data_IF_829594668038
#
_entry.id   IF_829594668038
#
_cell.length_a   1.000
_cell.length_b   1.000
_cell.length_c   1.000
_cell.angle_alpha   90.00
_cell.angle_beta   90.00
_cell.angle_gamma   90.00
#
_symmetry.space_group_name_H-M   'P 1'
#
loop_
_entity.id
_entity.type
_entity.pdbx_description
1 polymer ?
#
# COMPACT_ATOMS: atom_id res chain seq x y z
N UNK A 1 10.63 13.09 31.76
CA UNK A 1 11.24 12.96 30.60
C UNK A 1 10.38 11.69 30.01
N UNK A 2 9.75 12.35 28.75
CA UNK A 2 8.31 11.97 28.12
C UNK A 2 8.32 11.99 26.58
N UNK A 3 9.47 12.19 26.13
CA UNK A 3 10.19 12.39 25.09
C UNK A 3 10.07 10.91 23.82
N UNK A 4 9.84 9.96 24.19
CA UNK A 4 9.77 8.15 23.45
C UNK A 4 8.60 7.52 23.42
N UNK A 5 7.52 8.30 23.85
CA UNK A 5 5.90 7.49 23.75
C UNK A 5 5.06 7.99 22.64
N UNK A 6 5.71 8.74 21.35
CA UNK A 6 4.97 8.32 20.49
C UNK A 6 5.33 7.40 19.22
N UNK A 7 4.49 6.31 19.21
CA UNK A 7 5.54 5.42 18.11
C UNK A 7 4.89 5.85 16.82
N UNK A 8 5.86 6.34 15.71
CA UNK A 8 6.02 6.76 14.86
C UNK A 8 5.24 6.12 13.94
N UNK A 9 4.35 6.88 13.06
CA UNK A 9 3.76 5.87 11.89
C UNK A 9 4.72 5.18 11.17
N UNK A 10 4.64 3.58 10.90
CA UNK A 10 5.18 3.03 9.89
C UNK A 10 5.36 3.56 8.39
N UNK A 11 4.32 3.61 8.10
CA UNK A 11 4.44 4.38 6.64
C UNK A 11 2.50 5.18 7.03
N UNK A 12 2.53 6.32 5.77
CA UNK A 12 1.44 7.49 6.08
C UNK A 12 0.95 7.08 4.34
N UNK A 13 1.61 6.56 3.41
CA UNK A 13 1.32 5.88 1.82
C UNK A 13 0.83 4.58 2.03
N UNK A 14 0.01 4.02 0.67
CA UNK A 14 0.28 2.91 0.63
C UNK A 14 1.42 2.33 -0.02
N UNK A 15 2.14 1.55 0.57
CA UNK A 15 3.38 0.61 0.31
C UNK A 15 3.24 -0.38 -0.93
N UNK A 16 2.54 -0.47 -1.66
CA UNK A 16 1.46 -1.48 -2.50
C UNK A 16 0.61 -0.38 -3.66
N UNK A 17 1.06 -1.26 -5.00
CA UNK A 17 -0.29 -0.83 -5.25
C UNK A 17 -1.80 -1.82 -5.68
N UNK A 18 -2.34 -0.88 -4.59
CA UNK A 18 -3.91 -1.53 -4.15
C UNK A 18 -4.53 -1.41 -5.97
N UNK A 19 -4.37 -1.19 -6.92
CA UNK A 19 -4.84 -1.07 -8.23
C UNK A 19 -5.43 -2.61 -8.57
N UNK A 20 -4.31 -3.20 -8.51
CA UNK A 20 -4.89 -4.92 -8.24
C UNK A 20 -6.02 -5.53 -7.52
N UNK A 21 -5.96 -5.35 -6.33
CA UNK A 21 -6.93 -5.59 -5.63
C UNK A 21 -8.61 -4.69 -5.69
N UNK A 22 -8.19 -3.54 -6.20
CA UNK A 22 -9.63 -2.83 -6.48
C UNK A 22 -10.40 -3.34 -7.99
N UNK A 23 -9.24 -3.83 -9.18
CA UNK A 23 -9.61 -4.33 -10.50
C UNK A 23 -10.33 -5.68 -9.32
N UNK A 24 -10.06 -6.70 -8.27
CA UNK A 24 -10.33 -7.90 -8.16
C UNK A 24 -11.80 -7.94 -7.42
N UNK A 25 -11.65 -6.68 -6.48
CA UNK A 25 -12.75 -6.93 -5.57
C UNK A 25 -14.10 -6.19 -7.08
N UNK A 26 -13.87 -5.38 -7.95
CA UNK A 26 -14.78 -5.14 -8.97
C UNK A 26 -15.40 -5.95 -9.88
N UNK A 27 -14.30 -6.85 -9.69
CA UNK A 27 -15.44 -8.10 -10.39
C UNK A 27 -15.78 -9.40 -9.72
N UNK A 28 -15.53 -9.19 -8.74
CA UNK A 28 -15.98 -10.71 -7.74
C UNK A 28 -16.78 -10.06 -6.78
N UNK A 29 -17.42 -8.85 -6.72
CA UNK A 29 -18.08 -8.05 -5.64
C UNK A 29 -18.59 -9.07 -4.53
N UNK A 30 -17.48 -8.93 -3.45
CA UNK A 30 -17.44 -9.60 -2.51
C UNK A 30 -18.30 -8.51 -1.23
N UNK A 31 -19.12 -9.79 -0.43
CA UNK A 31 -19.94 -9.40 0.49
C UNK A 31 -19.08 -8.79 1.84
N UNK A 32 -17.94 -9.56 2.12
CA UNK A 32 -17.15 -8.95 3.42
C UNK A 32 -15.66 -9.20 3.05
N UNK A 33 -14.80 -8.13 3.20
CA UNK A 33 -13.91 -8.11 3.16
C UNK A 33 -12.92 -8.58 4.25
N UNK A 34 -11.71 -8.62 4.22
CA UNK A 34 -10.50 -8.38 5.26
C UNK A 34 -9.27 -8.06 4.72
N UNK A 35 -8.92 -7.05 5.13
CA UNK A 35 -7.64 -6.51 4.78
C UNK A 35 -6.85 -5.95 6.07
N UNK A 36 -5.41 -6.07 5.47
CA UNK A 36 -4.50 -5.50 6.70
C UNK A 36 -4.36 -4.22 6.48
N UNK A 37 -4.89 -3.59 7.45
CA UNK A 37 -5.22 -1.70 7.36
C UNK A 37 -3.69 -1.11 7.01
N UNK A 38 -2.47 -1.01 7.46
CA UNK A 38 -1.64 -0.46 6.97
C UNK A 38 -1.93 0.96 7.32
N UNK A 39 -1.79 1.93 6.26
CA UNK A 39 -2.36 3.03 6.36
C UNK A 39 -3.71 3.57 6.12
N UNK A 40 -4.27 2.29 5.83
CA UNK A 40 -5.81 2.69 4.80
C UNK A 40 -5.57 2.68 3.66
N UNK A 41 -5.01 3.05 2.97
CA UNK A 41 -4.32 3.35 1.84
C UNK A 41 -4.80 2.47 0.65
N UNK A 42 -4.46 0.82 1.39
CA UNK A 42 -4.61 -0.14 0.59
C UNK A 42 -6.08 -0.49 0.76
N UNK A 43 -6.62 -0.71 1.92
CA UNK A 43 -7.98 -1.39 2.33
C UNK A 43 -8.85 0.02 2.13
N UNK A 44 -9.25 1.27 1.80
CA UNK A 44 -10.20 2.10 2.17
C UNK A 44 -10.77 2.09 0.40
N UNK A 45 -9.92 2.14 -0.90
CA UNK A 45 -10.00 1.91 -1.96
C UNK A 45 -11.20 0.56 -2.30
N UNK A 46 -11.28 -0.68 -1.23
CA UNK A 46 -11.62 -2.09 -1.14
C UNK A 46 -13.49 -1.66 -1.47
N UNK A 47 -13.76 -0.76 -0.73
CA UNK A 47 -15.30 -0.17 -0.28
C UNK A 47 -15.68 0.35 -2.04
N UNK A 48 -14.83 0.85 -2.88
CA UNK A 48 -15.28 0.89 -4.52
C UNK A 48 -16.18 -0.09 -4.83
N UNK A 49 -16.34 -1.66 -4.18
CA UNK A 49 -17.50 -2.37 -5.17
C UNK A 49 -18.43 -2.34 -4.01
N UNK A 50 -19.02 -1.53 -3.25
CA UNK A 50 -19.78 -1.35 -2.21
C UNK A 50 -20.02 -2.92 -1.47
N UNK A 51 -19.15 -3.25 -0.29
CA UNK A 51 -19.38 -4.41 0.30
C UNK A 51 -20.58 -3.68 1.14
N UNK A 52 -20.46 -5.38 1.92
CA UNK A 52 -21.75 -5.20 3.70
C UNK A 52 -20.48 -4.37 4.78
N UNK A 53 -19.27 -5.27 4.55
CA UNK A 53 -18.38 -5.45 5.91
C UNK A 53 -16.99 -5.20 5.02
N UNK A 54 -16.28 -3.95 5.46
CA UNK A 54 -14.71 -4.14 5.54
C UNK A 54 -14.12 -4.13 6.80
N UNK A 55 -13.52 -5.11 7.07
CA UNK A 55 -12.85 -5.09 8.66
C UNK A 55 -11.20 -4.95 8.07
N UNK A 56 -10.59 -3.77 8.72
CA UNK A 56 -9.21 -3.04 8.56
C UNK A 56 -8.63 -3.73 10.01
N UNK A 57 -7.80 -4.91 9.86
CA UNK A 57 -6.73 -4.92 10.91
C UNK A 57 -5.35 -4.97 11.04
N UNK A 58 -4.86 -4.57 12.13
CA UNK A 58 -3.23 -4.03 12.25
C UNK A 58 -3.03 -4.27 13.85
N UNK A 59 -1.99 -4.49 13.81
CA UNK A 59 -1.24 -4.93 15.08
C UNK A 59 -0.61 -3.22 15.75
N UNK A 60 -0.05 -2.56 15.17
CA UNK A 60 -0.24 -0.87 15.16
C UNK A 60 -1.44 -0.17 15.93
N UNK A 61 -1.59 -0.30 17.09
CA UNK A 61 -2.62 1.00 16.70
C UNK A 61 -2.55 2.58 15.99
N UNK A 62 -1.26 3.17 15.59
CA UNK A 62 -1.05 3.69 15.22
C UNK A 62 -1.80 4.04 13.57
N UNK A 63 -1.61 2.81 12.94
CA UNK A 63 -1.92 2.05 11.68
C UNK A 63 -3.69 2.38 11.48
N UNK A 64 -3.79 1.36 12.55
CA UNK A 64 -5.45 1.84 12.41
C UNK A 64 -5.74 3.33 13.23
N UNK A 65 -5.45 4.35 13.62
CA UNK A 65 -5.93 5.04 13.38
C UNK A 65 -5.36 6.33 12.64
N UNK A 66 -4.73 6.32 11.74
CA UNK A 66 -4.49 6.61 10.58
C UNK A 66 -5.52 5.80 9.41
N UNK A 67 -5.56 4.32 9.71
CA UNK A 67 -7.59 4.30 8.52
C UNK A 67 -8.16 4.79 8.87
N UNK A 68 -8.45 5.06 9.99
CA UNK A 68 -9.92 5.95 10.48
C UNK A 68 -9.97 7.37 10.00
N UNK A 69 -8.92 7.97 10.36
CA UNK A 69 -8.76 9.54 9.77
C UNK A 69 -8.78 9.56 8.06
N UNK A 70 -8.12 8.25 7.45
CA UNK A 70 -8.22 8.54 5.67
C UNK A 70 -10.27 8.18 5.59
N UNK A 71 -10.63 6.79 6.38
CA UNK A 71 -11.96 6.42 5.61
C UNK A 71 -13.14 7.90 6.36
N UNK A 72 -12.66 8.83 7.52
CA UNK A 72 -13.24 10.04 7.63
C UNK A 72 -13.48 10.47 6.86
N UNK A 73 -12.14 11.05 5.91
CA UNK A 73 -12.00 11.76 4.89
C UNK A 73 -12.54 11.62 3.86
N UNK A 74 -12.44 10.12 3.30
CA UNK A 74 -13.48 9.68 1.94
C UNK A 74 -14.87 9.87 2.48
N UNK A 75 -15.22 9.55 3.61
CA UNK A 75 -16.63 9.92 4.13
C UNK A 75 -17.32 11.21 3.72
N UNK A 76 -16.32 12.19 3.95
CA UNK A 76 -16.78 13.62 4.70
C UNK A 76 -16.61 14.70 3.60
N UNK A 77 -15.75 14.27 2.96
CA UNK A 77 -14.84 15.06 1.83
C UNK A 77 -15.14 15.53 0.39
N UNK A 78 -15.12 16.46 -0.17
CA UNK A 78 -14.91 16.74 -1.46
C UNK A 78 -13.71 15.34 -1.55
N UNK A 79 -13.96 15.53 -3.79
CA UNK A 79 -12.55 14.68 -3.80
C UNK A 79 -11.59 15.79 -4.16
N UNK A 80 -11.49 17.28 -3.97
CA UNK A 80 -10.71 18.38 -4.05
C UNK A 80 -9.71 18.28 -2.40
N UNK A 81 -11.06 18.20 -1.64
CA UNK A 81 -10.45 18.31 -0.24
C UNK A 81 -10.18 16.82 -0.01
N UNK A 82 -10.28 16.30 -0.16
CA UNK A 82 -9.23 14.85 0.10
C UNK A 82 -7.87 15.65 -0.54
N UNK A 83 -7.70 15.67 -1.88
CA UNK A 83 -6.66 15.35 -2.17
C UNK A 83 -5.46 16.87 -1.27
N UNK A 84 -6.15 17.90 -1.17
CA UNK A 84 -5.55 18.75 -0.55
C UNK A 84 -5.21 18.13 1.16
N UNK A 85 -5.83 17.84 1.41
CA UNK A 85 -5.53 17.48 2.80
C UNK A 85 -4.45 16.47 3.06
N UNK A 86 -4.78 15.39 2.31
CA UNK A 86 -3.85 14.38 2.32
C UNK A 86 -2.35 14.94 1.70
N UNK A 87 -2.01 16.33 0.86
CA UNK A 87 -1.70 16.85 0.07
C UNK A 87 -1.08 15.70 -1.26
N UNK A 88 -1.97 15.25 -2.04
CA UNK A 88 -1.54 14.71 -3.37
C UNK A 88 -1.37 15.64 -4.28
N UNK A 89 -0.69 15.96 -5.54
CA UNK A 89 -0.80 16.17 -6.86
C UNK A 89 -2.10 16.47 -7.14
N UNK A 90 -2.75 17.83 -8.15
CA UNK A 90 -1.36 18.86 -7.53
C UNK A 90 -1.71 19.84 -6.76
N UNK A 91 -2.32 19.47 -5.79
CA UNK A 91 -2.32 20.43 -4.35
C UNK A 91 -1.28 19.67 -3.35
N UNK A 92 0.13 19.41 -3.75
CA UNK A 92 1.36 18.61 -2.99
C UNK A 92 2.10 20.28 -3.41
N UNK A 93 2.13 20.79 -4.50
CA UNK A 93 2.90 22.37 -4.57
C UNK A 93 2.65 23.55 -3.52
N UNK A 94 1.49 23.62 -2.94
CA UNK A 94 1.06 24.51 -2.11
C UNK A 94 1.12 24.25 -0.75
N UNK A 95 1.19 25.26 0.29
CA UNK A 95 1.16 25.56 1.47
C UNK A 95 -0.38 25.50 1.34
N UNK A 96 -1.82 24.74 2.05
CA UNK A 96 -2.68 24.23 2.78
C UNK A 96 -2.72 24.13 3.98
N UNK A 97 -1.42 24.37 4.87
CA UNK A 97 -1.71 24.34 6.34
C UNK A 97 -3.07 24.79 6.92
N UNK A 98 -3.64 26.03 6.91
CA UNK A 98 -5.00 26.47 7.43
C UNK A 98 -5.77 26.06 7.41
N UNK A 99 -5.94 25.17 5.82
CA UNK A 99 -7.09 24.58 4.71
C UNK A 99 -7.12 23.09 5.88
N UNK A 100 -5.48 22.35 5.83
CA UNK A 100 -6.06 21.14 6.30
C UNK A 100 -6.47 21.37 7.91
N UNK A 101 -5.71 22.08 8.42
CA UNK A 101 -6.00 22.71 9.39
C UNK A 101 -7.96 22.79 10.23
N UNK A 102 -8.74 23.61 8.99
CA UNK A 102 -9.92 23.44 9.20
C UNK A 102 -10.98 22.31 9.20
N UNK A 103 -10.41 21.63 7.30
CA UNK A 103 -10.53 20.62 7.39
C UNK A 103 -10.74 19.10 8.77
N UNK A 104 -9.56 19.15 9.25
CA UNK A 104 -9.36 18.17 10.12
C UNK A 104 -10.57 17.98 12.07
N UNK A 105 -10.60 19.74 11.96
CA UNK A 105 -11.42 20.16 12.81
C UNK A 105 -12.25 19.70 12.99
N UNK A 106 -13.07 19.22 11.66
CA UNK A 106 -15.06 19.23 11.38
C UNK A 106 -14.32 17.91 10.65
N UNK A 107 -13.52 17.04 10.61
CA UNK A 107 -13.92 15.47 10.81
C UNK A 107 -14.59 14.82 11.85
N UNK A 108 -14.95 13.79 11.59
CA UNK A 108 -15.79 13.18 12.78
C UNK A 108 -14.58 11.92 13.32
N UNK A 109 -13.89 11.76 14.38
CA UNK A 109 -12.94 10.89 15.05
C UNK A 109 -12.91 10.46 16.59
N UNK A 110 -12.85 9.42 16.38
CA UNK A 110 -12.74 8.92 17.83
C UNK A 110 -11.49 9.66 18.33
N UNK A 111 -11.55 9.73 20.23
CA UNK A 111 -10.70 10.71 20.46
C UNK A 111 -9.41 10.42 20.72
N UNK A 112 -8.88 9.19 20.72
CA UNK A 112 -7.96 8.38 20.39
C UNK A 112 -7.51 9.00 18.68
N UNK A 113 -7.77 9.16 18.11
CA UNK A 113 -7.64 9.26 16.80
C UNK A 113 -7.14 10.81 16.35
N UNK A 114 -8.15 11.55 17.61
CA UNK A 114 -7.93 13.11 17.12
C UNK A 114 -6.96 13.59 17.75
N UNK A 115 -6.63 13.00 19.27
CA UNK A 115 -6.14 13.58 20.00
C UNK A 115 -4.56 13.10 19.42
N UNK A 116 -4.18 12.11 18.94
CA UNK A 116 -2.65 11.49 18.38
C UNK A 116 -2.48 12.34 17.31
N UNK A 117 -3.51 12.61 15.97
CA UNK A 117 -3.51 13.52 14.45
C UNK A 117 -2.92 15.23 15.40
N UNK A 118 -3.86 15.55 16.11
CA UNK A 118 -3.69 16.59 16.92
C UNK A 118 -2.30 17.09 17.04
N UNK A 119 -1.33 16.17 17.78
CA UNK A 119 0.37 16.31 17.72
C UNK A 119 0.91 15.79 17.06
N UNK A 120 0.28 15.33 15.89
CA UNK A 120 1.20 14.74 14.84
C UNK A 120 1.19 15.85 14.09
N UNK A 121 0.33 16.81 13.72
CA UNK A 121 -0.55 17.54 12.70
C UNK A 121 0.40 18.87 13.34
N UNK A 122 0.32 19.36 14.71
CA UNK A 122 1.24 20.34 14.97
C UNK A 122 2.38 20.27 15.27
N UNK A 123 3.27 18.80 15.55
CA UNK A 123 4.71 18.76 14.53
C UNK A 123 5.22 19.42 13.54
N UNK A 124 3.91 18.62 12.55
CA UNK A 124 4.36 19.11 11.17
C UNK A 124 3.86 20.45 10.94
N UNK A 125 3.68 21.54 12.08
CA UNK A 125 2.80 22.71 11.66
C UNK A 125 1.69 23.17 10.48
N UNK A 126 1.12 21.70 10.44
CA UNK A 126 -0.46 21.53 9.73
C UNK A 126 -0.15 21.64 8.13
N UNK A 127 1.56 20.73 7.98
CA UNK A 127 1.40 19.85 6.95
C UNK A 127 0.95 18.83 6.75
N UNK A 128 0.90 18.62 5.09
CA UNK A 128 0.55 17.27 5.00
C UNK A 128 1.40 16.31 5.70
N UNK A 129 1.04 15.18 5.76
CA UNK A 129 1.14 13.66 6.69
C UNK A 129 1.63 12.96 5.91
N UNK A 130 1.14 12.93 4.64
CA UNK A 130 1.37 11.60 3.26
C UNK A 130 2.62 11.24 3.46
N UNK A 131 3.80 11.67 4.04
CA UNK A 131 5.09 11.12 3.90
C UNK A 131 5.82 11.38 5.64
N UNK A 132 5.06 10.94 6.54
CA UNK A 132 5.45 11.15 7.59
C UNK A 132 6.15 9.93 7.90
N UNK A 133 5.64 8.78 7.41
CA UNK A 133 5.89 7.61 8.06
C UNK A 133 7.31 7.01 7.82
N UNK A 134 8.10 6.29 8.24
CA UNK A 134 9.46 5.81 8.24
C UNK A 134 9.48 5.50 7.22
N UNK A 135 8.89 4.74 6.23
CA UNK A 135 9.30 4.12 5.02
C UNK A 135 9.29 5.34 4.19
N UNK A 136 8.53 6.05 3.72
CA UNK A 136 8.85 7.40 3.17
C UNK A 136 9.73 8.21 3.15
N UNK A 137 9.90 8.20 4.33
CA UNK A 137 11.34 9.19 4.98
C UNK A 137 12.53 8.35 4.39
N UNK A 138 12.10 7.14 3.90
CA UNK A 138 13.57 6.13 3.54
C UNK A 138 13.56 6.94 1.88
N UNK A 139 12.89 6.57 1.01
CA UNK A 139 12.99 7.27 -0.17
C UNK A 139 13.10 8.62 -0.60
N UNK A 140 12.90 9.66 0.65
CA UNK A 140 13.83 10.93 0.31
C UNK A 140 15.26 10.85 0.85
N UNK A 141 15.85 9.65 1.18
CA UNK A 141 16.88 9.42 0.75
C UNK A 141 17.86 9.18 0.19
N UNK A 142 16.57 7.80 -1.12
CA UNK A 142 17.17 7.43 -2.22
C UNK A 142 17.06 8.59 -3.11
N UNK A 143 16.49 9.34 -3.04
CA UNK A 143 15.93 10.49 -4.32
C UNK A 143 17.08 11.13 -3.88
N UNK A 144 17.36 11.96 -2.96
CA UNK A 144 18.89 12.33 -2.96
C UNK A 144 20.04 11.88 -3.22
N UNK A 145 20.27 10.29 -3.76
CA UNK A 145 21.36 9.89 -3.85
C UNK A 145 21.11 9.40 -5.48
N UNK A 146 19.31 9.70 -6.05
CA UNK A 146 19.25 9.40 -7.56
C UNK A 146 19.80 10.66 -7.87
N UNK A 147 19.39 11.95 -7.41
CA UNK A 147 19.74 13.30 -7.33
C UNK A 147 21.15 13.47 -7.99
N UNK A 148 21.78 12.97 -6.81
CA UNK A 148 23.25 13.24 -7.03
C UNK A 148 24.35 12.62 -7.91
N UNK A 149 23.29 11.43 -7.94
CA UNK A 149 24.77 10.57 -9.15
C UNK A 149 24.17 10.53 -10.74
N UNK A 150 22.67 10.87 -11.28
CA UNK A 150 21.80 11.70 -12.40
C UNK A 150 22.57 12.87 -12.41
N UNK A 151 22.68 13.32 -11.90
CA UNK A 151 22.53 14.97 -11.84
C UNK A 151 21.17 15.81 -12.21
N UNK A 152 21.41 16.63 -13.24
CA UNK A 152 19.99 17.63 -13.39
C UNK A 152 19.44 17.14 -14.60
N UNK A 153 19.25 15.82 -14.87
CA UNK A 153 18.61 15.42 -16.01
C UNK A 153 18.23 13.85 -14.78
N UNK A 154 17.74 13.90 -13.73
CA UNK A 154 17.52 12.84 -12.84
C UNK A 154 15.97 12.40 -13.01
N UNK A 155 15.30 12.53 -13.90
CA UNK A 155 13.43 12.83 -14.02
C UNK A 155 13.44 12.70 -15.13
N UNK A 156 14.37 12.23 -16.39
CA UNK A 156 13.39 12.68 -17.82
C UNK A 156 13.00 11.13 -18.15
N UNK A 157 12.77 9.95 -17.64
CA UNK A 157 12.25 9.07 -17.45
C UNK A 157 10.44 9.53 -17.52
N UNK A 158 10.41 10.14 -16.66
CA UNK A 158 8.69 11.09 -16.35
C UNK A 158 8.69 11.99 -17.33
N UNK A 159 9.31 12.25 -18.30
CA UNK A 159 8.97 13.60 -19.23
C UNK A 159 7.96 12.22 -20.10
N UNK A 160 7.96 11.65 -19.99
CA UNK A 160 7.52 10.68 -21.66
C UNK A 160 5.80 10.57 -20.94
N UNK A 161 4.75 10.04 -22.12
CA UNK A 161 3.39 10.19 -22.17
C UNK A 161 2.44 9.22 -22.39
N UNK A 162 3.57 8.03 -23.44
CA UNK A 162 3.13 7.18 -23.91
C UNK A 162 4.47 6.19 -23.53
N UNK A 163 3.98 4.54 -23.93
CA UNK A 163 5.37 3.71 -23.24
C UNK A 163 6.09 3.44 -24.55
N UNK A 164 5.57 3.64 -25.69
CA UNK A 164 6.76 3.57 -26.91
C UNK A 164 7.93 4.47 -26.81
N UNK A 165 7.92 5.95 -26.34
CA UNK A 165 8.64 7.02 -26.20
C UNK A 165 9.46 6.49 -24.87
N UNK A 166 8.68 6.28 -23.56
CA UNK A 166 9.36 6.03 -22.91
C UNK A 166 10.58 4.24 -22.69
N UNK A 167 9.78 3.66 -23.60
CA UNK A 167 11.11 2.47 -23.92
C UNK A 167 11.97 2.62 -24.76
N UNK A 168 11.98 3.67 -25.82
CA UNK A 168 12.53 3.79 -26.88
C UNK A 168 14.04 5.26 -25.82
N UNK A 169 13.18 5.72 -24.77
CA UNK A 169 14.36 6.13 -24.22
C UNK A 169 15.25 5.65 -23.08
N UNK A 170 14.54 4.44 -22.23
CA UNK A 170 15.13 3.30 -21.42
C UNK A 170 16.21 2.60 -22.30
N UNK A 171 15.87 2.32 -23.24
CA UNK A 171 16.58 1.21 -24.16
C UNK A 171 17.61 1.75 -24.59
N UNK A 172 17.89 2.87 -25.23
CA UNK A 172 19.27 3.96 -25.91
C UNK A 172 19.01 5.16 -24.97
N UNK A 173 18.87 5.81 -24.23
CA UNK A 173 19.62 6.96 -23.55
C UNK A 173 19.30 7.07 -22.33
N UNK A 174 18.69 6.08 -21.22
CA UNK A 174 18.78 6.33 -19.79
C UNK A 174 20.16 5.88 -19.08
N UNK A 175 20.54 6.61 -18.04
CA UNK A 175 21.53 5.93 -18.32
C UNK A 175 22.07 4.83 -16.98
N UNK A 176 21.68 3.79 -17.89
CA UNK A 176 21.78 2.29 -16.68
C UNK A 176 23.11 2.42 -16.03
N UNK A 177 23.99 2.67 -16.25
CA UNK A 177 25.27 2.30 -15.52
C UNK A 177 24.91 2.95 -14.47
N UNK A 178 24.56 4.36 -14.41
CA UNK A 178 24.23 4.91 -13.25
C UNK A 178 23.24 4.54 -12.30
N UNK A 179 22.31 4.04 -13.27
CA UNK A 179 20.62 2.90 -12.45
C UNK A 179 21.49 1.96 -11.78
N UNK A 180 22.44 1.47 -12.20
CA UNK A 180 22.91 -0.18 -11.76
C UNK A 180 23.88 0.28 -10.47
N UNK A 181 24.66 1.46 -10.21
CA UNK A 181 25.43 1.68 -9.11
C UNK A 181 24.25 2.04 -7.60
N UNK A 182 23.28 2.95 -8.29
CA UNK A 182 22.17 3.08 -7.72
C UNK A 182 21.63 1.91 -6.60
N UNK A 183 20.88 0.99 -7.77
CA UNK A 183 20.15 -0.28 -7.34
C UNK A 183 21.31 -0.98 -6.69
N UNK A 184 22.59 -1.11 -6.83
CA UNK A 184 24.25 -1.78 -5.57
C UNK A 184 24.33 -1.08 -4.66
N UNK A 185 24.12 0.00 -3.91
CA UNK A 185 24.08 0.31 -3.14
C UNK A 185 22.55 0.55 -2.38
N UNK A 186 21.79 0.63 -2.83
CA UNK A 186 20.50 -0.32 -2.48
C UNK A 186 20.77 -1.41 -2.04
N UNK A 187 21.06 -2.24 -2.30
CA UNK A 187 21.30 -3.66 -2.29
C UNK A 187 22.66 -3.69 -1.23
N UNK A 188 23.02 -2.41 -0.15
CA UNK A 188 23.65 -2.67 1.03
C UNK A 188 22.63 -2.64 1.96
N UNK A 189 22.84 -3.77 3.25
CA UNK A 189 22.09 -4.01 4.74
C UNK A 189 21.52 -2.96 4.99
N UNK A 190 22.43 -1.85 5.36
CA UNK A 190 22.08 -0.65 5.83
C UNK A 190 21.19 0.11 5.44
N UNK A 191 21.06 0.15 4.02
CA UNK A 191 19.98 1.01 3.37
C UNK A 191 18.83 -0.03 3.56
N UNK A 192 18.82 -1.62 3.49
CA UNK A 192 17.81 -2.38 3.82
C UNK A 192 17.03 -2.20 5.05
N UNK A 193 17.98 -2.18 6.42
CA UNK A 193 17.47 -1.99 7.49
C UNK A 193 16.64 -0.73 7.65
N UNK A 194 16.62 -0.03 6.85
CA UNK A 194 16.00 1.36 6.53
C UNK A 194 14.88 1.58 5.90
N UNK A 195 14.44 0.73 4.97
CA UNK A 195 13.66 0.43 3.88
C UNK A 195 12.57 -0.93 4.93
N UNK A 196 12.52 -1.40 5.48
CA UNK A 196 12.27 -2.53 6.30
C UNK A 196 12.11 -2.35 8.11
N UNK A 197 11.26 -2.80 8.41
CA UNK A 197 10.63 -2.76 10.04
C UNK A 197 11.89 -2.81 11.17
N UNK A 198 11.88 -2.49 12.11
CA UNK A 198 13.57 -2.61 13.00
C UNK A 198 12.87 -3.40 13.64
N UNK A 199 13.54 -4.74 13.47
CA UNK A 199 13.68 -5.97 14.46
C UNK A 199 13.95 -7.46 13.63
N UNK A 200 12.99 -7.84 12.77
CA UNK A 200 13.52 -9.11 12.30
C UNK A 200 13.24 -8.81 10.80
N UNK A 201 14.86 -8.87 10.12
CA UNK A 201 15.23 -9.58 8.79
C UNK A 201 14.49 -10.72 8.06
N UNK A 202 13.51 -10.22 7.77
CA UNK A 202 13.17 -11.36 6.56
C UNK A 202 13.82 -12.03 5.84
N UNK A 203 14.13 -13.51 6.27
CA UNK A 203 15.05 -14.46 6.03
C UNK A 203 15.02 -14.50 4.38
N UNK A 204 15.71 -13.93 3.11
CA UNK A 204 15.17 -14.13 2.06
C UNK A 204 14.96 -15.48 1.38
N UNK A 205 14.43 -16.04 0.76
CA UNK A 205 13.99 -17.36 0.14
C UNK A 205 13.99 -17.17 -1.41
N UNK A 206 13.72 -16.16 -2.01
CA UNK A 206 13.68 -15.28 -3.36
C UNK A 206 15.03 -15.82 -4.07
N UNK A 207 15.53 -16.40 -4.91
CA UNK A 207 16.56 -16.50 -5.54
C UNK A 207 17.12 -15.43 -6.16
N UNK A 208 18.43 -15.50 -6.50
CA UNK A 208 19.42 -14.51 -7.27
C UNK A 208 19.93 -12.99 -5.82
N UNK A 209 20.50 -12.54 -6.29
CA UNK A 209 21.25 -11.14 -5.36
C UNK A 209 20.17 -10.32 -5.09
N UNK A 210 20.25 -9.10 -4.05
CA UNK A 210 19.30 -8.08 -4.04
C UNK A 210 19.57 -7.53 -5.08
N UNK A 211 20.82 -6.73 -5.38
CA UNK A 211 20.95 -6.41 -6.65
C UNK A 211 19.87 -7.04 -7.81
N UNK A 212 20.13 -8.11 -8.37
CA UNK A 212 19.13 -8.67 -9.50
C UNK A 212 17.92 -9.01 -9.09
N UNK A 213 17.37 -8.66 -7.80
CA UNK A 213 15.60 -8.92 -7.35
C UNK A 213 15.79 -7.20 -7.75
N UNK A 214 16.36 -6.41 -7.20
CA UNK A 214 15.53 -4.96 -7.89
C UNK A 214 15.58 -4.75 -9.14
N UNK A 215 16.76 -4.85 -9.21
CA UNK A 215 17.23 -4.62 -10.85
C UNK A 215 15.87 -5.58 -11.65
N UNK A 216 15.58 -6.06 -11.96
CA UNK A 216 14.28 -6.54 -12.59
C UNK A 216 12.98 -6.35 -12.05
N UNK A 217 12.85 -6.06 -11.18
CA UNK A 217 11.41 -5.39 -10.74
C UNK A 217 11.31 -4.17 -11.42
N UNK A 218 12.54 -3.12 -11.26
CA UNK A 218 12.35 -1.70 -12.04
C UNK A 218 12.73 -1.61 -13.46
N UNK A 219 13.27 -3.08 -13.92
CA UNK A 219 13.38 -3.31 -15.19
C UNK A 219 12.26 -3.48 -16.11
N UNK A 220 11.63 -4.14 -15.32
CA UNK A 220 9.66 -4.69 -15.55
C UNK A 220 8.92 -3.46 -15.28
N UNK A 221 8.92 -2.94 -14.52
CA UNK A 221 8.19 -1.34 -14.15
C UNK A 221 8.10 -0.28 -15.24
N UNK A 222 9.61 -0.41 -15.86
CA UNK A 222 9.81 0.79 -16.69
C UNK A 222 9.89 0.14 -18.03
N UNK A 223 9.60 -1.22 -18.22
CA UNK A 223 9.19 -1.88 -19.92
C UNK A 223 7.33 -1.94 -19.63
N UNK A 224 6.64 -2.28 -18.56
CA UNK A 224 5.17 -2.14 -19.12
C UNK A 224 4.64 -1.04 -18.39
N UNK A 225 4.77 -0.01 -17.65
CA UNK A 225 3.96 1.13 -16.93
C UNK A 225 5.10 2.51 -17.10
N UNK A 226 4.49 3.72 -17.42
CA UNK A 226 4.90 4.94 -17.50
C UNK A 226 5.07 4.86 -16.11
N UNK A 227 6.82 5.46 -15.94
CA UNK A 227 7.25 5.56 -14.94
C UNK A 227 6.74 6.96 -13.73
N UNK A 228 6.27 7.83 -15.02
CA UNK A 228 5.11 8.98 -14.16
C UNK A 228 3.71 8.33 -13.14
N UNK A 229 3.33 7.51 -13.86
CA UNK A 229 2.34 6.67 -13.67
C UNK A 229 2.55 5.81 -12.20
N UNK A 230 3.87 5.39 -12.05
CA UNK A 230 4.49 4.57 -10.61
C UNK A 230 4.36 6.06 -9.63
N UNK A 231 3.41 5.32 -8.52
CA UNK A 231 3.67 6.01 -6.81
C UNK A 231 5.07 5.93 -6.61
N UNK A 232 6.08 4.46 -6.53
CA UNK A 232 6.76 3.90 -6.37
C UNK A 232 8.00 4.94 -7.07
N UNK A 233 8.32 4.81 -8.28
CA UNK A 233 8.93 5.79 -9.33
C UNK A 233 9.17 6.62 -8.68
N UNK A 234 8.01 7.40 -8.64
CA UNK A 234 7.85 8.90 -7.69
C UNK A 234 8.49 9.00 -6.56
N UNK A 235 8.44 7.72 -5.74
CA UNK A 235 9.28 8.56 -4.41
C UNK A 235 10.36 7.93 -4.48
N UNK A 236 10.80 6.82 -5.37
CA UNK A 236 12.75 6.52 -5.48
C UNK A 236 13.07 7.93 -6.29
N UNK A 237 12.16 8.67 -6.98
CA UNK A 237 13.22 9.84 -8.13
C UNK A 237 13.12 11.03 -7.01
N UNK A 238 12.15 11.26 -6.35
CA UNK A 238 11.37 12.65 -6.20
C UNK A 238 11.57 12.82 -4.37
N UNK A 239 11.55 11.53 -4.32
CA UNK A 239 10.93 11.23 -2.81
C UNK A 239 9.81 11.54 -2.53
N UNK A 240 8.98 12.15 -3.33
CA UNK A 240 7.24 12.26 -2.70
C UNK A 240 6.55 12.04 -4.19
N UNK A 241 5.31 11.96 -4.43
CA UNK A 241 4.61 12.01 -5.46
C UNK A 241 4.59 13.60 -6.12
N UNK A 242 5.29 13.53 -7.39
CA UNK A 242 5.54 14.18 -8.09
C UNK A 242 4.58 14.96 -9.01
N UNK A 243 4.03 13.88 -10.07
CA UNK A 243 3.27 13.57 -10.82
C UNK A 243 1.87 13.17 -10.43
N UNK A 244 0.92 14.26 -10.75
CA UNK A 244 -0.83 13.79 -10.43
C UNK A 244 -0.74 12.36 -11.05
N UNK A 245 -0.57 11.95 -12.79
CA UNK A 245 -0.49 10.57 -12.84
C UNK A 245 0.26 9.36 -11.85
N UNK A 246 0.67 9.47 -11.16
CA UNK A 246 1.13 9.09 -10.24
C UNK A 246 0.76 8.74 -8.70
N UNK A 247 -0.16 10.08 -8.47
CA UNK A 247 -1.22 9.41 -7.38
C UNK A 247 -1.65 7.99 -7.23
N UNK A 248 -1.89 7.33 -5.93
CA UNK A 248 -2.42 6.36 -5.74
C UNK A 248 -4.08 6.60 -5.84
N UNK A 249 -4.27 4.65 -5.98
CA UNK A 249 -5.78 4.63 -6.50
C UNK A 249 -6.96 4.86 -5.57
N UNK A 250 -6.62 5.79 -4.57
CA UNK A 250 -7.67 6.47 -3.61
C UNK A 250 -7.84 8.16 -3.82
N UNK A 251 -6.47 8.03 -5.14
CA UNK A 251 -6.78 9.54 -5.23
C UNK A 251 -7.15 9.55 -6.59
N UNK A 252 -8.02 8.38 -6.98
CA UNK A 252 -8.87 8.41 -8.45
C UNK A 252 -9.96 8.67 -8.31
N UNK A 253 -10.60 9.53 -9.00
CA UNK A 253 -11.89 10.33 -8.85
C UNK A 253 -13.21 9.12 -9.22
N UNK A 254 -12.99 8.41 -9.85
CA UNK A 254 -13.95 7.15 -9.73
C UNK A 254 -13.95 6.44 -8.50
N UNK A 255 -12.62 5.96 -7.99
CA UNK A 255 -12.67 4.84 -7.15
C UNK A 255 -13.10 5.86 -5.39
N UNK A 256 -12.72 7.34 -5.71
CA UNK A 256 -13.15 7.87 -4.78
C UNK A 256 -14.53 7.72 -4.33
N UNK A 257 -15.65 8.50 -5.32
CA UNK A 257 -16.66 8.59 -5.51
C UNK A 257 -17.17 7.20 -5.01
N UNK A 258 -16.84 6.23 -5.65
CA UNK A 258 -17.39 4.96 -5.22
C UNK A 258 -17.82 4.52 -4.18
N UNK A 259 -16.36 4.85 -2.98
CA UNK A 259 -16.12 4.40 -1.76
C UNK A 259 -16.97 5.50 -0.89
N UNK A 260 -17.14 6.96 -1.14
CA UNK A 260 -17.83 7.79 -0.17
C UNK A 260 -19.25 7.22 -0.40
N UNK A 261 -19.81 7.32 -1.79
CA UNK A 261 -21.39 6.30 -2.34
C UNK A 261 -21.40 5.51 -1.23
N UNK A 262 -20.37 4.50 -1.11
CA UNK A 262 -20.57 3.03 -0.16
C UNK A 262 -20.48 3.05 1.28
N UNK A 263 -19.48 4.49 1.60
CA UNK A 263 -19.71 4.81 3.19
C UNK A 263 -20.96 5.63 3.40
N UNK A 264 -21.79 6.31 2.41
CA UNK A 264 -22.62 7.22 3.17
C UNK A 264 -23.98 6.41 2.57
N UNK A 265 -24.14 5.61 2.11
CA UNK A 265 -25.69 4.94 1.63
C UNK A 265 -26.03 3.73 2.11
N UNK A 266 -26.89 3.71 3.32
CA UNK A 266 -27.31 1.94 4.15
C UNK A 266 -26.13 1.80 4.33
N UNK A 267 -24.54 2.50 4.76
CA UNK A 267 -23.80 1.71 3.80
C UNK A 267 -22.74 0.33 4.49
N UNK A 268 -21.61 0.35 3.74
CA UNK A 268 -20.41 -0.55 4.17
C UNK A 268 -19.92 -0.29 5.52
N UNK A 269 -19.95 -0.74 6.11
CA UNK A 269 -19.57 -0.90 7.27
C UNK A 269 -18.19 -0.97 7.69
N UNK A 270 -17.40 -0.28 8.15
CA UNK A 270 -15.73 -0.27 8.21
C UNK A 270 -15.25 -0.75 9.95
N UNK A 271 -14.90 -2.06 9.77
CA UNK A 271 -14.61 -2.36 11.11
C UNK A 271 -13.05 -1.95 11.13
N UNK A 272 -12.51 -2.32 12.76
CA UNK A 272 -11.31 -1.50 13.16
C UNK A 272 -10.53 -2.54 13.87
N UNK A 273 -9.87 -3.71 13.86
CA UNK A 273 -9.45 -4.44 14.76
C UNK A 273 -7.74 -4.48 14.95
N UNK A 274 -7.54 -4.08 16.04
CA UNK A 274 -6.16 -3.74 16.38
C UNK A 274 -5.96 -5.28 17.06
N UNK A 275 -5.60 -6.01 15.92
CA UNK A 275 -5.38 -7.38 16.27
C UNK A 275 -4.26 -8.03 15.30
N UNK A 276 -3.77 -9.50 15.56
CA UNK A 276 -3.35 -9.69 14.85
C UNK A 276 -4.06 -10.65 13.39
N UNK A 277 -3.60 -10.88 12.05
CA UNK A 277 -4.40 -11.25 11.02
C UNK A 277 -5.54 -12.65 11.53
N UNK A 278 -4.81 -13.40 12.38
CA UNK A 278 -5.46 -14.85 12.46
C UNK A 278 -6.61 -14.78 13.81
N UNK A 279 -5.99 -13.97 14.58
CA UNK A 279 -7.03 -13.60 15.53
C UNK A 279 -8.68 -12.80 14.76
N UNK A 280 -7.83 -11.62 13.99
CA UNK A 280 -9.06 -11.08 13.85
C UNK A 280 -9.94 -11.90 12.63
N UNK A 281 -9.22 -12.61 11.77
CA UNK A 281 -9.95 -14.18 10.72
C UNK A 281 -11.02 -14.67 11.93
N UNK A 282 -10.52 -15.40 13.12
CA UNK A 282 -11.44 -16.04 13.74
C UNK A 282 -12.44 -15.20 14.44
N UNK A 283 -12.87 -14.00 14.61
CA UNK A 283 -13.82 -13.04 15.57
C UNK A 283 -15.09 -13.14 14.11
N UNK A 284 -14.54 -13.75 12.73
CA UNK A 284 -15.61 -13.79 11.83
C UNK A 284 -15.64 -14.91 11.09
N UNK A 285 -15.65 -15.92 12.09
CA UNK A 285 -16.08 -17.74 11.58
C UNK A 285 -16.73 -17.72 10.49
N UNK A 286 -17.02 -18.35 9.20
CA UNK A 286 -18.20 -18.70 8.50
C UNK A 286 -19.03 -19.49 9.26
N UNK A 287 -19.97 -18.71 9.57
CA UNK A 287 -21.85 -19.07 10.46
C UNK A 287 -22.73 -19.01 9.57
N UNK A 288 -23.41 -20.08 9.14
CA UNK A 288 -24.39 -19.83 8.66
C UNK A 288 -24.56 -19.20 6.79
N UNK A 289 -22.91 -19.49 6.12
CA UNK A 289 -22.80 -18.92 4.82
C UNK A 289 -21.96 -17.08 4.93
N UNK A 290 -22.19 -16.73 6.42
CA UNK A 290 -21.51 -15.53 6.89
C UNK A 290 -20.16 -15.67 7.13
N UNK A 291 -19.68 -16.22 6.07
CA UNK A 291 -18.21 -16.31 5.92
C UNK A 291 -16.83 -14.94 5.12
N UNK A 292 -16.06 -14.70 5.42
CA UNK A 292 -15.24 -13.82 4.58
C UNK A 292 -15.14 -14.22 3.21
N UNK A 293 -15.24 -13.47 2.13
CA UNK A 293 -15.00 -13.60 0.74
C UNK A 293 -13.89 -13.25 0.16
N UNK A 294 -13.61 -11.95 0.46
CA UNK A 294 -11.96 -11.46 -0.11
C UNK A 294 -11.24 -11.05 1.08
N UNK A 295 -9.54 -11.68 0.99
CA UNK A 295 -9.28 -11.26 1.73
C UNK A 295 -7.51 -10.28 1.06
N UNK A 296 -7.45 -9.23 1.49
CA UNK A 296 -5.78 -8.36 0.99
C UNK A 296 -4.89 -8.87 2.20
N UNK A 297 -3.91 -9.69 1.96
CA UNK A 297 -3.13 -10.10 2.88
C UNK A 297 -1.90 -9.29 3.16
N UNK A 298 -1.69 -8.32 2.56
CA UNK A 298 -0.20 -7.49 2.31
C UNK A 298 1.31 -8.31 2.09
N UNK A 299 2.14 -8.24 2.95
CA UNK A 299 3.56 -9.14 2.93
C UNK A 299 3.50 -9.33 4.63
N UNK A 300 2.55 -9.36 5.15
CA UNK A 300 2.45 -9.97 6.26
C UNK A 300 2.64 -11.50 6.76
N UNK A 301 1.90 -12.02 6.08
CA UNK A 301 2.50 -13.76 5.64
C UNK A 301 3.93 -13.87 5.87
N UNK A 302 4.87 -12.99 4.99
CA UNK A 302 6.33 -12.70 4.87
C UNK A 302 6.97 -13.26 6.26
N UNK A 303 6.47 -12.47 7.02
CA UNK A 303 7.23 -12.86 9.05
C UNK A 303 7.16 -13.53 9.01
N UNK A 304 6.21 -14.63 9.15
CA UNK A 304 5.73 -15.64 9.88
C UNK A 304 6.48 -16.95 9.49
N UNK A 305 7.15 -17.25 11.07
CA UNK A 305 8.35 -18.56 10.72
C UNK A 305 7.31 -19.96 11.73
N UNK A 306 7.84 -21.21 10.97
CA UNK A 306 7.49 -22.37 11.71
C UNK A 306 6.45 -22.86 11.73
N UNK A 307 5.52 -23.17 12.89
CA UNK A 307 4.14 -23.94 12.46
C UNK A 307 3.11 -22.77 11.72
N UNK A 308 3.66 -21.60 12.30
CA UNK A 308 2.79 -20.59 12.18
C UNK A 308 2.73 -19.89 10.53
N UNK A 309 3.75 -19.97 10.09
CA UNK A 309 3.66 -20.05 8.18
C UNK A 309 3.60 -21.39 7.63
N UNK A 310 3.88 -22.25 7.96
CA UNK A 310 3.08 -24.00 7.33
C UNK A 310 1.49 -23.86 7.32
N UNK A 311 1.05 -23.01 8.41
CA UNK A 311 -0.92 -23.82 8.45
C UNK A 311 -1.25 -22.63 8.91
N UNK A 312 -1.16 -20.81 8.56
CA UNK A 312 -1.55 -19.66 8.82
C UNK A 312 -3.05 -19.79 7.71
N UNK A 313 -2.68 -20.44 5.94
CA UNK A 313 -3.87 -20.57 5.65
C UNK A 313 -4.84 -21.89 5.97
N UNK A 314 -4.30 -23.01 6.80
CA UNK A 314 -5.22 -23.09 7.52
C UNK A 314 -5.97 -22.69 8.22
N UNK A 315 -5.49 -21.97 9.21
CA UNK A 315 -6.31 -21.42 9.99
C UNK A 315 -7.42 -20.42 9.81
N UNK A 316 -7.02 -19.74 8.46
CA UNK A 316 -7.79 -18.91 8.23
C UNK A 316 -9.16 -19.75 7.52
N UNK A 317 -8.93 -21.05 7.23
CA UNK A 317 -10.16 -21.60 6.22
C UNK A 317 -11.30 -21.76 6.98
N UNK A 318 -11.86 -21.48 8.41
CA UNK A 318 -13.15 -21.64 9.09
C UNK A 318 -13.45 -20.25 8.90
N UNK A 319 -12.93 -19.14 8.58
CA UNK A 319 -13.46 -17.85 8.48
C UNK A 319 -13.49 -17.91 6.83
N UNK A 320 -13.55 -18.41 6.11
CA UNK A 320 -13.73 -18.20 4.74
C UNK A 320 -15.17 -19.02 3.73
N UNK A 321 -16.01 -18.28 3.18
CA UNK A 321 -16.60 -18.51 2.48
C UNK A 321 -16.31 -19.78 1.26
N UNK A 322 -16.88 -20.59 0.74
CA UNK A 322 -16.59 -21.52 -0.53
C UNK A 322 -16.22 -20.36 -1.81
N UNK A 323 -15.16 -20.85 -2.65
CA UNK A 323 -14.62 -19.67 -3.49
C UNK A 323 -14.23 -18.24 -2.85
N UNK A 324 -13.72 -17.90 -1.71
CA UNK A 324 -13.20 -16.73 -1.52
C UNK A 324 -11.82 -16.97 -1.92
N UNK A 325 -11.63 -15.46 -2.37
CA UNK A 325 -10.32 -15.08 -2.68
C UNK A 325 -9.37 -14.46 -2.05
N UNK A 326 -8.28 -14.88 -1.94
CA UNK A 326 -6.89 -14.46 -0.85
C UNK A 326 -5.76 -14.14 -1.77
N UNK A 327 -5.47 -12.47 -1.77
CA UNK A 327 -4.58 -11.74 -2.15
C UNK A 327 -3.27 -11.72 -0.95
N UNK A 328 -1.95 -12.88 -1.54
CA UNK A 328 -0.80 -12.37 -0.77
C UNK A 328 0.60 -11.94 -1.74
N UNK A 329 1.28 -11.35 -0.84
CA UNK A 329 1.92 -10.27 -1.10
C UNK A 329 3.38 -10.92 -0.73
N UNK A 330 4.68 -10.56 -1.53
CA UNK A 330 6.23 -11.17 -0.87
C UNK A 330 6.74 -10.46 -1.24
N UNK A 331 7.55 -9.92 -0.12
CA UNK A 331 9.14 -8.91 -0.73
C UNK A 331 9.81 -9.98 -0.13
N UNK A 332 10.73 -9.97 -1.18
CA UNK A 332 12.19 -10.97 -0.78
C UNK A 332 12.17 -12.39 -0.22
N UNK A 333 10.66 -12.71 0.27
CA UNK A 333 10.70 -14.42 1.10
C UNK A 333 9.10 -13.98 0.73
N UNK A 334 8.52 -15.74 0.16
CA UNK A 334 7.71 -16.29 -0.27
C UNK A 334 7.23 -16.95 1.71
N UNK A 335 6.16 -17.39 2.23
CA UNK A 335 5.99 -18.56 2.93
C UNK A 335 5.89 -19.84 2.07
N UNK A 336 6.33 -20.74 3.56
CA UNK A 336 6.04 -22.22 2.82
C UNK A 336 4.95 -22.56 3.46
N UNK A 337 3.46 -22.08 3.01
CA UNK A 337 2.04 -22.81 3.75
C UNK A 337 1.46 -24.13 2.79
N UNK A 338 0.97 -24.62 4.02
CA UNK A 338 0.27 -25.76 3.43
C UNK A 338 -1.10 -25.23 2.43
N UNK A 339 -1.05 -25.38 1.85
CA UNK A 339 -2.11 -24.95 0.26
C UNK A 339 -3.11 -25.97 -0.08
N UNK A 340 -3.41 -26.64 0.96
CA UNK A 340 -4.62 -27.72 0.68
C UNK A 340 -5.85 -26.90 0.94
N UNK A 341 -7.04 -27.65 0.09
CA UNK A 341 -8.01 -26.43 0.01
C UNK A 341 -7.92 -25.52 -0.50
N UNK A 342 -7.00 -24.72 -1.01
CA UNK A 342 -6.55 -23.81 -2.18
C UNK A 342 -6.04 -24.01 -3.68
N UNK A 343 -7.00 -23.48 -4.74
CA UNK A 343 -6.29 -23.42 -6.07
C UNK A 343 -5.52 -22.35 -6.33
N UNK A 344 -4.62 -22.59 -6.74
CA UNK A 344 -3.68 -20.91 -7.26
C UNK A 344 -4.26 -20.50 -8.44
N UNK A 345 -5.08 -19.29 -8.34
CA UNK A 345 -5.38 -18.60 -9.83
C UNK A 345 -4.93 -17.30 -10.27
N UNK A 346 -4.15 -17.45 -9.48
CA UNK A 346 -2.64 -16.23 -10.10
C UNK A 346 -2.33 -16.03 -11.37
N UNK A 347 -2.64 -17.06 -12.26
CA UNK A 347 -2.52 -17.50 -13.86
C UNK A 347 -3.20 -16.89 -14.73
N UNK A 348 -4.61 -16.53 -13.76
CA UNK A 348 -5.66 -15.81 -14.54
C UNK A 348 -5.59 -14.20 -14.44
N UNK A 349 -4.48 -13.86 -13.43
CA UNK A 349 -4.72 -12.42 -13.74
C UNK A 349 -3.22 -11.63 -13.79
N UNK A 350 -2.18 -12.44 -14.55
CA UNK A 350 -0.96 -12.00 -15.32
C UNK A 350 -0.89 -10.67 -15.87
N UNK A 351 -1.76 -10.22 -16.71
CA UNK A 351 -1.64 -8.86 -17.23
C UNK A 351 -2.04 -7.79 -15.93
N UNK A 352 -2.85 -8.26 -15.41
CA UNK A 352 -2.77 -7.14 -14.05
C UNK A 352 -1.55 -6.83 -12.88
N UNK A 353 -1.45 -8.12 -12.84
CA UNK A 353 0.20 -8.13 -12.18
C UNK A 353 1.18 -7.69 -12.70
N UNK A 354 1.56 -7.55 -14.36
CA UNK A 354 2.20 -6.87 -14.99
C UNK A 354 1.94 -5.61 -14.74
N UNK A 355 1.54 -5.00 -14.62
CA UNK A 355 0.89 -3.98 -14.63
C UNK A 355 0.92 -2.65 -13.52
N UNK A 356 1.06 -3.74 -12.24
CA UNK A 356 1.18 -3.22 -10.99
C UNK A 356 2.72 -2.73 -10.55
N UNK A 357 2.48 -1.11 -9.82
CA UNK A 357 2.61 0.19 -10.45
C UNK A 357 4.22 0.14 -9.22
N UNK A 358 4.32 -1.05 -8.73
CA UNK A 358 5.67 -0.99 -7.96
C UNK A 358 6.23 -2.35 -8.09
N UNK A 359 5.74 -3.41 -8.63
CA UNK A 359 6.83 -4.60 -9.09
C UNK A 359 7.77 -5.11 -7.90
N UNK A 360 7.72 -5.06 -6.87
CA UNK A 360 8.29 -5.36 -5.78
C UNK A 360 8.04 -6.36 -4.96
N UNK A 361 7.01 -6.94 -5.19
CA UNK A 361 6.36 -7.96 -4.61
C UNK A 361 5.88 -8.95 -5.99
N UNK A 362 6.33 -10.18 -5.42
CA UNK A 362 5.85 -11.96 -5.79
C UNK A 362 4.26 -11.66 -5.16
N UNK A 363 2.80 -11.61 -6.59
CA UNK A 363 2.07 -12.11 -6.18
C UNK A 363 1.24 -13.40 -5.98
N UNK A 364 0.58 -13.97 -5.11
CA UNK A 364 0.05 -15.21 -5.42
C UNK A 364 -1.47 -14.73 -4.44
N UNK A 365 -2.49 -14.82 -5.70
CA UNK A 365 -3.88 -15.17 -5.29
C UNK A 365 -4.34 -16.34 -5.88
N UNK A 366 -4.92 -16.66 -4.44
CA UNK A 366 -5.55 -17.72 -4.04
C UNK A 366 -7.05 -18.21 -4.43
N UNK A 367 -7.81 -19.24 -4.36
CA UNK A 367 -9.29 -19.57 -4.21
C UNK A 367 -9.56 -20.52 -3.37
N UNK A 368 -10.43 -20.50 -2.37
CA UNK A 368 -10.76 -21.22 -1.53
C UNK A 368 -11.58 -22.25 -1.98
N UNK A 369 -11.40 -23.52 -2.07
CA UNK A 369 -11.98 -24.78 -2.80
C UNK A 369 -12.19 -25.61 -1.50
N UNK A 370 -13.46 -26.02 -0.65
CA UNK A 370 -13.46 -26.67 0.61
C UNK A 370 -13.05 -28.13 0.73
#
# INVERSE_FOLDING_TARGET
MTANYFSDLNYSLGNEDTTLEVELVLALRPSRILSIAGCGSRAIPLLCCEPKELICVDVASQQIAITELREASVRTLTFDEFRLFWGFPPFSAFDYSKERKNIFNDLVLTQDTREYFEKLFSKVSWGSILYEGKWEKTFGMLAKAVRLIFGKKYDQIFEHHDLSSQLNFYNNKFPIKKWKSIIFLLGNKSVFNALLYKGDFIKKNIYGSHFDYYFRAFDSLFHHTLARNSFFANLCFYGRINHEDGNTIEADPGVFASCQKALNREGSKVFYENTDLLSAASKYLEVDGNGLDFISLSDVPSYFSGELEQNFLQQLRPSLNPGAVLVLRSYLREPQADLSGFEDITPKFGQAIQLEKVQMYHIKILQYEP
#
